data_IF_877740494770
#
_entry.id   IF_877740494770
#
_cell.length_a   1.000
_cell.length_b   1.000
_cell.length_c   1.000
_cell.angle_alpha   90.00
_cell.angle_beta   90.00
_cell.angle_gamma   90.00
#
_symmetry.space_group_name_H-M   'P 1'
#
loop_
_entity.id
_entity.type
_entity.pdbx_description
1 polymer ?
#
# COMPACT_ATOMS: atom_id res chain seq x y z
N UNK A 1 -2.76 8.94 -15.20
CA UNK A 1 -2.30 10.11 -13.82
C UNK A 1 -0.75 10.50 -14.00
N UNK A 2 -0.30 11.47 -13.43
CA UNK A 2 1.45 11.90 -13.53
C UNK A 2 2.13 12.09 -12.51
N UNK A 3 2.46 10.84 -11.81
CA UNK A 3 3.04 10.56 -10.69
C UNK A 3 4.26 11.90 -10.18
N UNK A 4 4.23 12.48 -9.29
CA UNK A 4 5.43 13.78 -9.05
C UNK A 4 7.09 12.83 -8.75
N UNK A 5 7.96 13.12 -9.72
CA UNK A 5 9.28 12.76 -9.72
C UNK A 5 10.14 12.47 -8.30
N UNK A 6 9.67 13.31 -7.19
CA UNK A 6 9.84 13.56 -6.03
C UNK A 6 9.82 11.82 -5.47
N UNK A 7 8.32 12.13 -5.93
CA UNK A 7 7.83 10.76 -5.16
C UNK A 7 8.83 8.71 -5.68
N UNK A 8 8.91 9.39 -6.77
CA UNK A 8 9.54 7.83 -7.23
C UNK A 8 11.11 7.70 -6.74
N UNK A 9 11.73 8.98 -7.06
CA UNK A 9 13.26 8.68 -6.11
C UNK A 9 12.78 8.21 -4.41
N UNK A 10 11.80 8.94 -4.11
CA UNK A 10 11.94 8.65 -2.66
C UNK A 10 11.31 7.18 -2.72
N UNK A 11 10.55 6.93 -3.60
CA UNK A 11 10.02 5.69 -3.04
C UNK A 11 11.60 4.66 -3.70
N UNK A 12 11.77 4.63 -4.93
CA UNK A 12 13.36 4.02 -4.96
C UNK A 12 14.56 4.08 -3.84
N UNK A 13 14.82 5.43 -3.34
CA UNK A 13 15.45 5.60 -2.29
C UNK A 13 15.41 4.74 -1.08
N UNK A 14 13.92 4.59 -0.75
CA UNK A 14 13.62 4.19 0.67
C UNK A 14 13.57 2.65 0.90
N UNK A 15 13.38 2.04 -0.48
CA UNK A 15 13.15 0.46 -0.94
C UNK A 15 14.74 0.19 -0.91
N UNK A 16 15.16 0.91 -1.71
CA UNK A 16 16.65 0.43 -1.62
C UNK A 16 17.57 0.01 -0.44
N UNK A 17 16.94 1.81 0.34
CA UNK A 17 17.76 1.63 1.63
C UNK A 17 17.86 0.13 2.41
N UNK A 18 16.09 0.42 2.79
CA UNK A 18 15.55 -1.22 3.92
C UNK A 18 16.45 -2.66 3.06
N UNK A 19 15.73 -2.70 1.51
CA UNK A 19 17.46 -3.86 1.33
C UNK A 19 18.17 -3.96 1.58
N UNK A 20 19.12 -2.63 1.64
CA UNK A 20 20.20 -2.95 2.10
C UNK A 20 20.47 -3.30 3.10
N UNK A 21 19.46 -2.65 4.26
CA UNK A 21 19.10 -2.69 5.65
C UNK A 21 18.81 -4.42 6.06
N UNK A 22 17.97 -5.05 5.13
CA UNK A 22 17.81 -6.71 5.57
C UNK A 22 19.00 -7.16 4.99
N UNK A 23 19.60 -7.13 4.00
CA UNK A 23 20.83 -7.69 3.19
C UNK A 23 21.92 -7.64 4.76
N UNK A 24 22.28 -6.57 4.58
CA UNK A 24 23.37 -6.43 5.96
C UNK A 24 23.14 -7.09 6.90
N UNK A 25 21.72 -7.33 7.60
CA UNK A 25 21.14 -8.27 8.28
C UNK A 25 21.49 -9.86 8.72
N UNK A 26 21.03 -10.19 7.67
CA UNK A 26 21.39 -11.60 6.81
C UNK A 26 22.46 -11.96 6.48
N UNK A 27 23.27 -10.85 5.93
CA UNK A 27 24.81 -11.20 6.28
C UNK A 27 25.46 -11.10 7.67
N UNK A 28 25.28 -10.65 8.18
CA UNK A 28 25.55 -10.75 9.40
C UNK A 28 25.25 -11.89 10.58
N UNK A 29 23.96 -12.52 9.86
CA UNK A 29 23.37 -13.73 10.48
C UNK A 29 23.99 -14.91 10.02
N UNK A 30 24.33 -14.90 8.58
CA UNK A 30 25.49 -15.95 7.98
C UNK A 30 26.62 -16.27 8.91
N UNK A 31 27.17 -15.26 9.15
CA UNK A 31 28.32 -15.34 9.67
C UNK A 31 28.27 -16.06 10.62
N UNK A 32 27.26 -15.59 11.58
CA UNK A 32 27.37 -16.21 12.90
C UNK A 32 26.79 -17.83 12.87
N UNK A 33 26.17 -18.25 11.60
CA UNK A 33 25.99 -19.66 11.37
C UNK A 33 26.99 -21.04 11.07
N UNK A 34 27.54 -19.84 10.57
CA UNK A 34 29.00 -20.22 9.90
C UNK A 34 28.89 -20.65 8.38
N UNK A 35 28.05 -20.20 7.92
CA UNK A 35 27.96 -19.96 5.96
C UNK A 35 29.11 -18.66 5.50
N UNK A 36 30.60 -19.24 5.86
CA UNK A 36 31.86 -18.85 5.02
C UNK A 36 32.18 -18.57 3.63
N UNK A 37 31.37 -19.13 3.10
CA UNK A 37 31.53 -19.54 1.23
C UNK A 37 30.86 -18.08 0.59
N UNK A 38 30.52 -17.24 1.41
CA UNK A 38 30.25 -15.82 0.66
C UNK A 38 30.24 -14.70 1.40
N UNK A 39 30.84 -13.60 1.18
CA UNK A 39 31.49 -12.43 1.65
C UNK A 39 29.99 -11.71 2.49
N UNK A 40 30.17 -11.42 3.29
CA UNK A 40 29.02 -10.89 4.32
C UNK A 40 28.77 -9.38 3.42
N UNK A 41 29.51 -8.46 2.91
CA UNK A 41 29.63 -7.38 2.00
C UNK A 41 28.21 -7.71 0.48
N UNK A 42 28.64 -9.09 0.21
CA UNK A 42 27.52 -9.42 -0.95
C UNK A 42 26.23 -9.84 -0.64
N UNK A 43 25.97 -9.96 0.69
CA UNK A 43 24.39 -9.80 0.82
C UNK A 43 23.83 -8.68 0.68
N UNK A 44 24.04 -7.28 1.62
CA UNK A 44 23.18 -6.27 0.97
C UNK A 44 23.37 -5.80 -0.63
N UNK A 45 24.66 -6.23 -1.42
CA UNK A 45 24.82 -6.20 -2.54
C UNK A 45 23.48 -6.59 -3.57
N UNK A 46 23.78 -7.83 -3.23
CA UNK A 46 22.34 -9.08 -3.89
C UNK A 46 20.94 -8.62 -3.80
N UNK A 47 20.76 -7.90 -2.17
CA UNK A 47 19.59 -7.54 -1.73
C UNK A 47 18.99 -6.64 -2.84
N UNK A 48 19.86 -5.41 -2.72
CA UNK A 48 19.56 -4.37 -3.32
C UNK A 48 19.35 -4.77 -4.92
N UNK A 49 20.25 -5.07 -5.59
CA UNK A 49 19.77 -5.46 -6.87
C UNK A 49 18.63 -5.97 -7.75
N UNK A 50 18.91 -7.48 -6.45
CA UNK A 50 17.09 -8.32 -6.58
C UNK A 50 16.00 -7.51 -6.37
N UNK A 51 16.06 -6.47 -4.92
CA UNK A 51 15.10 -5.23 -5.28
C UNK A 51 14.97 -4.55 -6.03
N UNK A 52 15.94 -4.10 -6.71
CA UNK A 52 15.58 -3.00 -8.25
C UNK A 52 14.95 -3.80 -9.26
N UNK A 53 15.12 -4.57 -9.41
CA UNK A 53 14.14 -5.93 -10.28
C UNK A 53 12.38 -5.60 -9.95
N UNK A 54 12.23 -5.70 -8.59
CA UNK A 54 10.95 -5.48 -7.60
C UNK A 54 10.55 -4.01 -8.07
N UNK A 55 11.26 -3.02 -7.76
CA UNK A 55 10.94 -1.46 -8.30
C UNK A 55 10.63 -1.42 -9.46
N UNK A 56 11.54 -1.69 -10.47
CA UNK A 56 10.84 -1.21 -11.59
C UNK A 56 9.76 -2.10 -11.86
N UNK A 57 9.17 -3.03 -11.82
CA UNK A 57 7.71 -4.02 -11.91
C UNK A 57 6.68 -2.53 -10.96
N UNK A 58 7.30 -1.89 -10.23
CA UNK A 58 6.01 -0.68 -9.89
C UNK A 58 5.90 0.36 -10.67
N UNK A 59 7.32 1.17 -11.26
CA UNK A 59 7.39 2.05 -12.39
C UNK A 59 6.75 1.92 -13.34
N UNK A 60 7.09 0.49 -13.90
CA UNK A 60 6.30 0.23 -15.64
C UNK A 60 5.85 -1.50 -15.68
N UNK A 61 5.48 -2.07 -14.54
CA UNK A 61 5.17 -3.48 -14.83
C UNK A 61 3.77 -3.67 -13.93
N UNK A 62 3.24 -4.76 -14.03
CA UNK A 62 1.81 -5.17 -13.41
C UNK A 62 1.38 -4.48 -12.09
N UNK A 63 2.48 -3.91 -11.14
CA UNK A 63 2.09 -3.93 -9.65
C UNK A 63 2.10 -1.92 -10.02
N UNK A 64 1.98 -1.17 -11.12
CA UNK A 64 2.13 -0.25 -11.48
C UNK A 64 0.76 0.59 -10.53
N UNK A 65 -0.57 -0.13 -10.42
CA UNK A 65 -1.35 0.65 -10.14
C UNK A 65 -1.76 0.58 -8.12
N UNK A 66 -0.28 -0.46 -7.76
CA UNK A 66 -0.13 0.07 -6.21
C UNK A 66 1.02 0.93 -6.14
N UNK A 67 1.60 1.69 -7.16
CA UNK A 67 2.19 2.23 -6.86
C UNK A 67 1.77 3.68 -7.06
N UNK A 68 0.58 3.51 -7.85
CA UNK A 68 -0.04 5.37 -7.90
C UNK A 68 -1.17 5.24 -6.66
N UNK A 69 -1.35 4.14 -6.01
CA UNK A 69 -2.13 4.14 -5.07
C UNK A 69 -1.39 5.14 -4.35
N UNK A 70 -0.47 4.22 -3.91
CA UNK A 70 0.73 4.78 -2.44
C UNK A 70 1.03 6.29 -2.90
N UNK A 71 1.42 6.44 -3.89
CA UNK A 71 1.27 8.52 -4.54
C UNK A 71 0.23 9.00 -4.28
N UNK A 72 -1.41 8.62 -4.42
CA UNK A 72 -2.44 9.02 -3.91
C UNK A 72 -2.82 8.86 -2.45
N UNK A 73 -2.75 7.87 -1.75
CA UNK A 73 -2.33 8.26 -0.44
C UNK A 73 -1.53 9.11 0.17
N UNK A 74 -0.28 8.73 0.03
CA UNK A 74 0.77 10.23 0.37
C UNK A 74 0.11 11.40 0.02
N UNK A 75 -0.03 11.35 -1.08
CA UNK A 75 -0.82 12.90 -1.05
C UNK A 75 -2.27 13.37 -0.70
N UNK A 76 -3.08 12.33 -0.29
CA UNK A 76 -3.93 12.85 0.33
C UNK A 76 -3.42 13.01 1.77
N UNK A 77 -2.50 12.06 2.43
CA UNK A 77 -1.91 12.56 3.93
C UNK A 77 -1.09 13.81 3.67
N UNK A 78 -0.34 14.00 2.20
CA UNK A 78 0.42 15.23 2.66
C UNK A 78 0.01 17.30 1.89
N UNK A 79 -1.39 17.09 1.08
CA UNK A 79 -1.94 18.12 0.54
C UNK A 79 -2.09 18.67 1.18
N UNK A 80 -2.68 19.99 1.60
CA UNK A 80 -2.66 21.16 2.28
C UNK A 80 -4.05 21.44 2.55
N UNK A 81 -5.06 20.77 1.38
CA UNK A 81 -6.17 20.65 0.59
C UNK A 81 -7.35 20.36 2.21
N UNK A 82 -6.61 18.96 2.75
CA UNK A 82 -7.53 18.11 3.34
C UNK A 82 -6.68 17.78 5.02
N UNK A 83 -6.52 18.93 5.45
CA UNK A 83 -5.61 18.36 6.80
C UNK A 83 -6.44 17.47 8.16
N UNK A 84 -7.22 18.06 7.96
CA UNK A 84 -8.34 16.65 9.03
C UNK A 84 -8.26 14.92 8.26
N UNK A 85 -8.91 15.23 6.46
CA UNK A 85 -8.47 13.70 6.30
C UNK A 85 -7.17 12.70 6.47
N UNK A 86 -5.79 13.58 6.45
CA UNK A 86 -4.95 13.54 6.90
C UNK A 86 -4.69 12.89 8.39
N UNK A 87 -5.46 13.82 9.09
CA UNK A 87 -5.41 13.36 10.74
C UNK A 87 -6.30 12.10 10.90
N UNK A 88 -7.59 11.99 10.69
CA UNK A 88 -8.33 10.81 10.15
C UNK A 88 -7.94 9.70 9.68
N UNK A 89 -6.94 9.72 8.52
CA UNK A 89 -6.52 8.32 8.07
C UNK A 89 -5.13 7.90 9.22
N UNK A 90 -4.50 8.84 9.60
CA UNK A 90 -3.20 8.60 10.07
C UNK A 90 -3.50 7.78 11.57
N UNK A 91 -4.86 8.08 11.62
CA UNK A 91 -4.91 7.86 13.35
C UNK A 91 -5.83 5.84 13.06
N UNK A 92 -6.55 6.21 11.79
CA UNK A 92 -6.76 4.79 10.88
C UNK A 92 -5.67 3.84 11.04
N UNK A 93 -4.40 4.50 10.09
CA UNK A 93 -3.04 4.11 10.27
C UNK A 93 -2.82 2.93 11.29
N UNK A 94 -2.96 3.58 12.22
CA UNK A 94 -2.27 3.45 13.53
C UNK A 94 -2.91 2.36 14.08
N UNK A 95 -4.57 2.12 14.34
CA UNK A 95 -5.47 1.44 14.88
C UNK A 95 -5.39 -0.11 14.09
N UNK A 96 -5.04 0.31 12.77
CA UNK A 96 -4.47 -1.05 11.95
C UNK A 96 -3.31 -1.85 12.38
N UNK A 97 -2.65 -0.82 12.70
CA UNK A 97 -1.50 -1.56 13.05
C UNK A 97 -1.61 -2.23 14.76
N UNK A 98 -2.22 -1.89 15.33
CA UNK A 98 -2.76 -2.54 16.91
C UNK A 98 -3.61 -3.73 16.84
N UNK A 99 -4.23 -3.84 15.61
CA UNK A 99 -4.95 -4.72 15.33
C UNK A 99 -6.37 -4.87 15.54
N UNK A 100 -6.94 -4.27 15.74
CA UNK A 100 -8.36 -3.79 16.26
C UNK A 100 -8.86 -3.16 14.28
N UNK A 101 -9.67 -4.21 13.71
CA UNK A 101 -10.52 -4.30 12.52
C UNK A 101 -11.13 -3.03 12.70
N UNK A 102 -12.26 -3.38 13.67
CA UNK A 102 -14.10 -2.83 13.77
C UNK A 102 -13.76 -0.98 14.11
N UNK A 103 -12.49 -0.84 15.44
CA UNK A 103 -12.51 0.86 15.76
C UNK A 103 -12.08 1.60 14.46
N UNK A 104 -11.01 0.49 13.36
CA UNK A 104 -10.34 1.19 12.19
C UNK A 104 -11.66 1.65 11.44
N UNK A 105 -13.10 0.25 11.21
CA UNK A 105 -14.10 0.51 9.88
C UNK A 105 -14.80 1.41 10.64
N UNK A 106 -14.97 1.73 11.88
CA UNK A 106 -15.79 2.77 12.45
C UNK A 106 -15.04 4.00 12.08
N UNK A 107 -13.75 4.64 12.54
CA UNK A 107 -13.21 5.67 12.10
C UNK A 107 -13.30 6.11 10.66
N UNK A 108 -13.21 5.09 9.83
CA UNK A 108 -13.24 4.93 8.32
C UNK A 108 -14.74 5.85 8.22
N UNK A 109 -15.77 4.75 8.30
CA UNK A 109 -17.60 5.47 8.04
C UNK A 109 -17.38 6.80 9.00
N UNK A 110 -16.57 7.66 9.65
CA UNK A 110 -16.94 8.88 10.00
C UNK A 110 -15.85 9.75 8.92
N UNK A 111 -15.05 9.07 8.95
CA UNK A 111 -13.93 9.84 7.71
C UNK A 111 -15.13 9.83 6.25
N UNK A 112 -15.65 8.77 6.08
CA UNK A 112 -16.43 8.86 4.95
C UNK A 112 -17.61 9.67 4.52
N UNK A 113 -18.44 9.96 5.91
CA UNK A 113 -19.21 10.90 5.82
C UNK A 113 -18.45 12.22 5.82
N UNK A 114 -17.90 12.71 6.10
CA UNK A 114 -17.31 14.24 5.62
C UNK A 114 -16.37 14.37 4.16
N UNK A 115 -15.86 13.29 3.66
CA UNK A 115 -15.04 13.28 2.61
C UNK A 115 -15.82 11.89 1.71
N UNK A 116 -17.02 12.08 1.30
CA UNK A 116 -18.00 10.80 0.64
C UNK A 116 -17.38 10.96 -0.81
N UNK A 117 -16.55 11.58 -1.23
CA UNK A 117 -16.07 11.81 -3.21
C UNK A 117 -14.08 11.81 -2.65
N UNK A 118 -13.80 11.70 -1.89
CA UNK A 118 -12.41 11.23 -1.74
C UNK A 118 -11.56 9.35 -1.64
N UNK A 119 -11.12 9.45 -3.07
CA UNK A 119 -10.76 8.13 -4.10
C UNK A 119 -9.97 7.08 -2.44
N UNK A 120 -9.06 7.92 -1.99
CA UNK A 120 -7.90 7.27 -0.77
C UNK A 120 -9.38 6.82 0.45
N UNK A 121 -10.09 7.43 0.73
CA UNK A 121 -11.06 7.39 2.16
C UNK A 121 -11.98 5.76 1.53
N UNK A 122 -12.63 6.72 -0.02
CA UNK A 122 -13.62 5.38 -0.46
C UNK A 122 -13.18 3.76 -0.10
N UNK A 123 -11.52 3.81 -0.92
CA UNK A 123 -11.07 2.40 -1.34
C UNK A 123 -10.47 2.50 0.18
N UNK A 124 -9.81 2.19 1.18
CA UNK A 124 -9.75 2.36 2.50
C UNK A 124 -10.82 1.71 3.06
N UNK A 125 -12.08 2.33 3.25
CA UNK A 125 -13.39 2.07 3.78
C UNK A 125 -13.68 0.53 3.06
N UNK A 126 -13.38 0.09 1.48
CA UNK A 126 -13.69 -1.37 1.15
C UNK A 126 -12.67 -2.24 1.76
N UNK A 127 -11.72 -1.94 1.99
CA UNK A 127 -10.54 -2.57 2.55
C UNK A 127 -11.07 -3.02 3.49
N UNK A 128 -11.59 -2.21 4.75
CA UNK A 128 -12.31 -2.04 6.04
C UNK A 128 -13.24 -3.13 5.92
N UNK A 129 -14.33 -2.92 4.92
CA UNK A 129 -15.27 -3.65 4.99
C UNK A 129 -14.78 -5.17 4.56
N UNK A 130 -13.81 -5.60 3.68
CA UNK A 130 -13.47 -6.65 3.79
C UNK A 130 -12.92 -7.25 4.98
N UNK A 131 -12.68 -6.33 5.63
CA UNK A 131 -11.46 -6.79 6.93
C UNK A 131 -12.71 -7.53 7.67
N UNK A 132 -13.81 -7.27 7.91
CA UNK A 132 -14.63 -7.03 8.30
C UNK A 132 -16.26 -8.36 8.49
N UNK A 133 -15.37 -8.81 6.91
CA UNK A 133 -16.16 -9.61 6.32
C UNK A 133 -17.59 -9.69 5.38
N UNK A 134 -17.67 -8.15 5.09
CA UNK A 134 -18.80 -7.26 4.42
C UNK A 134 -18.10 -7.46 3.02
N UNK A 135 -18.65 -8.34 2.31
CA UNK A 135 -17.90 -8.34 1.14
C UNK A 135 -18.91 -7.39 0.00
N UNK A 136 -20.48 -8.03 0.26
CA UNK A 136 -21.24 -6.51 -0.71
C UNK A 136 -20.79 -5.05 -0.77
N UNK A 137 -20.36 -4.62 1.08
CA UNK A 137 -20.33 -3.76 1.10
C UNK A 137 -19.00 -3.20 0.47
N UNK A 138 -17.99 -4.03 0.79
CA UNK A 138 -16.77 -3.68 0.14
C UNK A 138 -16.59 -3.38 -1.70
N UNK A 139 -17.36 -4.77 -2.22
CA UNK A 139 -17.59 -4.43 -3.77
C UNK A 139 -18.13 -2.89 -4.03
N UNK A 140 -19.43 -2.96 -3.67
CA UNK A 140 -19.95 -1.49 -3.60
C UNK A 140 -19.22 -0.18 -3.45
N UNK A 141 -18.35 -0.34 -2.27
CA UNK A 141 -17.24 0.97 -2.61
C UNK A 141 -15.99 0.63 -2.72
N UNK A 142 -15.73 -0.71 -3.70
CA UNK A 142 -14.52 -0.56 -4.59
C UNK A 142 -15.25 -0.08 -5.74
N UNK A 143 -16.06 -0.43 -6.12
CA UNK A 143 -17.12 0.20 -7.90
C UNK A 143 -17.59 1.82 -7.39
N UNK A 144 -17.31 2.35 -6.16
CA UNK A 144 -17.38 3.55 -6.02
C UNK A 144 -16.17 4.72 -6.09
N UNK A 145 -14.97 3.76 -5.71
CA UNK A 145 -13.64 4.51 -5.38
C UNK A 145 -13.07 4.51 -7.10
N UNK A 146 -13.66 3.51 -7.73
CA UNK A 146 -13.38 3.11 -9.15
C UNK A 146 -13.28 4.63 -10.10
N UNK A 147 -15.02 4.86 -9.85
CA UNK A 147 -15.58 6.32 -10.10
C UNK A 147 -15.15 7.61 -9.63
N UNK A 148 -14.11 7.47 -8.89
CA UNK A 148 -13.51 8.73 -8.15
C UNK A 148 -11.78 8.95 -8.19
N UNK A 149 -11.50 7.83 -9.33
CA UNK A 149 -9.98 7.74 -9.73
C UNK A 149 -9.82 9.53 -10.39
N UNK A 150 -8.77 9.86 -9.69
CA UNK A 150 -8.35 11.04 -9.51
C UNK A 150 -7.54 11.14 -11.26
N UNK A 151 -8.00 11.65 -11.86
CA UNK A 151 -7.24 11.83 -13.47
C UNK A 151 -7.42 9.86 -14.04
N UNK A 152 -7.83 10.40 -15.37
CA UNK A 152 -7.88 8.57 -16.14
C UNK A 152 -6.14 7.92 -15.64
N UNK A 153 -5.97 6.85 -14.85
CA UNK A 153 -5.34 5.86 -14.70
C UNK A 153 -5.21 4.70 -15.28
N UNK A 154 -5.49 4.11 -16.25
CA UNK A 154 -5.48 3.20 -16.25
C UNK A 154 -5.17 1.81 -15.58
N UNK A 155 -3.87 1.82 -15.23
CA UNK A 155 -3.44 1.37 -13.64
C UNK A 155 -3.81 0.93 -12.84
N UNK A 156 -4.06 2.31 -12.01
CA UNK A 156 -5.13 2.49 -10.95
C UNK A 156 -6.30 1.30 -11.07
N UNK A 157 -6.77 1.79 -12.34
CA UNK A 157 -8.48 1.52 -12.28
C UNK A 157 -8.44 0.03 -12.28
N UNK A 158 -7.47 -0.72 -13.24
CA UNK A 158 -6.98 -2.05 -12.92
C UNK A 158 -6.84 -2.70 -11.33
N UNK A 159 -6.03 -1.66 -11.14
CA UNK A 159 -5.89 -2.43 -9.50
C UNK A 159 -7.04 -2.14 -8.78
N UNK A 160 -7.94 -1.40 -8.47
CA UNK A 160 -9.32 -0.94 -7.86
C UNK A 160 -10.21 -2.40 -8.27
N UNK A 161 -10.45 -2.20 -9.73
CA UNK A 161 -11.12 -3.71 -10.18
C UNK A 161 -10.90 -4.67 -9.87
N UNK A 162 -9.37 -5.36 -9.68
CA UNK A 162 -8.61 -6.36 -9.53
C UNK A 162 -9.24 -6.72 -8.04
N UNK A 163 -9.01 -5.60 -7.16
CA UNK A 163 -9.75 -6.09 -5.96
C UNK A 163 -11.31 -6.36 -5.93
N UNK A 164 -12.11 -5.67 -6.66
CA UNK A 164 -13.79 -6.05 -6.06
C UNK A 164 -13.88 -7.26 -6.95
N UNK A 165 -13.28 -7.96 -8.20
CA UNK A 165 -13.21 -8.90 -8.80
C UNK A 165 -12.70 -10.06 -7.74
N UNK A 166 -11.39 -10.03 -6.58
CA UNK A 166 -11.34 -10.40 -6.34
C UNK A 166 -12.43 -11.18 -5.20
N UNK A 167 -12.76 -10.20 -4.53
CA UNK A 167 -13.61 -10.33 -3.49
C UNK A 167 -15.07 -11.07 -3.99
N UNK A 168 -15.51 -10.77 -5.15
CA UNK A 168 -16.78 -10.94 -5.78
C UNK A 168 -16.54 -12.85 -5.71
N UNK A 169 -15.20 -13.07 -5.91
CA UNK A 169 -14.59 -14.80 -6.52
C UNK A 169 -14.26 -15.56 -5.77
N UNK A 170 -13.49 -15.06 -4.39
CA UNK A 170 -12.92 -15.45 -3.52
C UNK A 170 -13.47 -15.45 -2.46
N UNK A 171 -14.22 -14.29 -2.09
CA UNK A 171 -14.78 -13.91 -0.44
C UNK A 171 -14.03 -12.66 -0.18
N UNK A 172 -14.28 -12.21 0.96
CA UNK A 172 -14.01 -11.17 1.94
C UNK A 172 -12.72 -11.84 2.53
N UNK A 173 -11.59 -11.35 2.55
CA UNK A 173 -10.11 -11.76 3.39
C UNK A 173 -9.99 -10.97 4.39
N UNK A 174 -9.57 -11.24 5.62
CA UNK A 174 -8.95 -10.84 6.75
C UNK A 174 -7.24 -10.48 6.79
N UNK A 175 -7.20 -10.91 5.88
CA UNK A 175 -5.17 -10.78 5.19
C UNK A 175 -5.93 -9.58 4.01
N UNK A 176 -5.27 -8.34 4.27
CA UNK A 176 -5.31 -7.44 3.24
C UNK A 176 -4.40 -7.93 1.73
N UNK A 177 -4.75 -8.66 0.46
CA UNK A 177 -4.20 -9.23 -0.60
C UNK A 177 -3.38 -8.39 -1.70
N UNK A 178 -3.49 -6.81 -0.87
CA UNK A 178 -2.82 -5.55 -1.30
C UNK A 178 -1.25 -5.75 -0.29
N UNK A 179 -0.14 -6.28 -0.67
CA UNK A 179 1.11 -6.27 0.11
C UNK A 179 1.69 -4.67 0.39
N UNK A 180 1.20 -4.01 -1.03
CA UNK A 180 0.82 -2.59 -0.94
C UNK A 180 0.40 -1.96 0.52
N UNK A 181 -0.88 -2.44 1.59
CA UNK A 181 -1.23 -1.65 2.37
C UNK A 181 -0.77 -2.38 3.45
N UNK A 182 -0.02 -3.89 3.83
CA UNK A 182 0.77 -4.04 4.55
C UNK A 182 2.03 -3.96 5.02
N UNK A 183 2.61 -3.45 3.41
CA UNK A 183 4.02 -3.03 3.45
C UNK A 183 4.35 -1.56 3.12
N UNK A 184 3.32 -0.72 3.23
CA UNK A 184 2.75 0.77 3.55
C UNK A 184 2.62 0.97 5.08
N UNK A 185 3.19 -0.24 5.82
CA UNK A 185 3.90 -0.29 7.10
C UNK A 185 5.32 -0.19 7.01
N UNK A 186 5.71 1.30 6.24
CA UNK A 186 6.76 2.02 7.15
C UNK A 186 6.43 3.43 7.61
#
# INVERSE_FOLDING_TARGET
MRVKLGHYVYFWAVNSLMAAGTGLVLGIFAIRVGISLISPMSFPICFVVIYQFYIVSYFWGKRRGEFEFSFLERSAIRGEENQELKIRLKKVRQELKWGDPASAHAKLTAALKDFPDNFVACFKYAVSCERMGMGDDAIASYNKAETLIPTPSTSLRCYVAKQSTRVKKEGPSRRSSSPGLQYVIY
#
